data_IF_702508968086
#
_entry.id   IF_702508968086
#
_cell.length_a   1.000
_cell.length_b   1.000
_cell.length_c   1.000
_cell.angle_alpha   90.00
_cell.angle_beta   90.00
_cell.angle_gamma   90.00
#
_symmetry.space_group_name_H-M   'P 1'
#
loop_
_entity.id
_entity.type
_entity.pdbx_description
1 polymer ?
#
# COMPACT_ATOMS: atom_id res chain seq x y z
N UNK A 1 -17.02 20.63 19.07
CA UNK A 1 -16.13 20.12 17.74
C UNK A 1 -15.34 18.88 18.04
N UNK A 2 -14.61 18.84 18.97
CA UNK A 2 -13.42 17.69 19.46
C UNK A 2 -14.40 16.81 20.18
N UNK A 3 -15.33 16.45 20.76
CA UNK A 3 -16.63 15.75 21.90
C UNK A 3 -17.00 14.80 20.68
N UNK A 4 -17.58 14.92 19.55
CA UNK A 4 -17.76 14.28 18.64
C UNK A 4 -17.03 13.65 18.01
N UNK A 5 -15.69 13.56 17.84
CA UNK A 5 -14.70 13.12 17.32
C UNK A 5 -14.41 11.56 17.91
N UNK A 6 -13.59 12.34 19.01
CA UNK A 6 -13.59 11.30 20.22
C UNK A 6 -14.31 10.37 20.94
N UNK A 7 -15.75 10.70 20.76
CA UNK A 7 -16.85 9.58 21.19
C UNK A 7 -17.33 8.75 19.89
N UNK A 8 -17.06 9.12 18.55
CA UNK A 8 -17.26 8.72 17.16
C UNK A 8 -15.48 7.27 17.13
N UNK A 9 -14.79 7.71 17.79
CA UNK A 9 -13.46 6.80 17.53
C UNK A 9 -13.62 5.67 18.85
N UNK A 10 -14.01 6.58 19.99
CA UNK A 10 -14.56 5.27 20.80
C UNK A 10 -15.24 4.44 20.54
N UNK A 11 -16.73 4.79 19.46
CA UNK A 11 -17.71 3.49 19.38
C UNK A 11 -17.48 3.07 18.27
N UNK A 12 -15.81 3.38 17.64
CA UNK A 12 -15.92 2.25 16.24
C UNK A 12 -14.90 1.59 17.29
N UNK A 13 -14.16 1.52 18.17
CA UNK A 13 -13.04 0.90 19.03
C UNK A 13 -14.19 -0.15 19.67
N UNK A 14 -14.84 0.47 20.38
CA UNK A 14 -15.75 -0.92 20.81
C UNK A 14 -16.54 -1.79 19.78
N UNK A 15 -17.01 -1.71 18.72
CA UNK A 15 -17.63 -1.90 18.37
C UNK A 15 -16.74 -3.26 17.22
N UNK A 16 -15.10 -2.87 17.15
CA UNK A 16 -14.29 -3.52 16.72
C UNK A 16 -13.82 -4.83 17.95
N UNK A 17 -14.31 -4.35 19.03
CA UNK A 17 -13.70 -5.11 20.17
C UNK A 17 -14.48 -5.86 20.37
N UNK A 18 -16.27 -5.34 19.99
CA UNK A 18 -17.62 -6.57 19.99
C UNK A 18 -17.76 -7.64 18.76
N UNK A 19 -16.53 -7.24 17.96
CA UNK A 19 -17.01 -8.08 16.56
C UNK A 19 -16.83 -9.52 16.88
N UNK A 20 -17.79 -10.44 16.81
CA UNK A 20 -17.82 -11.95 17.00
C UNK A 20 -17.12 -12.54 16.07
N UNK A 21 -16.28 -11.67 15.12
CA UNK A 21 -15.32 -12.24 13.65
C UNK A 21 -14.09 -12.24 14.16
N UNK A 22 -13.95 -11.96 15.76
CA UNK A 22 -12.33 -12.17 16.28
C UNK A 22 -11.96 -13.64 16.72
N UNK A 23 -12.91 -14.87 17.15
CA UNK A 23 -12.64 -16.10 17.70
C UNK A 23 -13.90 -16.92 16.87
N UNK A 24 -14.27 -16.47 15.48
CA UNK A 24 -15.24 -17.36 14.86
C UNK A 24 -14.34 -18.13 13.92
N UNK A 25 -14.06 -19.52 14.41
CA UNK A 25 -13.59 -20.67 13.70
C UNK A 25 -14.32 -21.19 12.90
N UNK A 26 -14.43 -21.30 11.29
CA UNK A 26 -15.36 -21.47 10.44
C UNK A 26 -14.89 -22.73 9.75
N UNK A 27 -15.40 -24.26 10.65
CA UNK A 27 -14.65 -25.92 10.43
C UNK A 27 -15.71 -26.20 8.56
N UNK A 28 -16.57 -25.69 8.61
CA UNK A 28 -17.37 -26.51 7.40
C UNK A 28 -17.63 -25.09 6.48
N UNK A 29 -16.25 -25.36 5.09
CA UNK A 29 -16.15 -24.61 4.02
C UNK A 29 -17.37 -24.87 3.61
N UNK A 30 -18.27 -24.62 2.13
CA UNK A 30 -19.26 -25.10 1.27
C UNK A 30 -18.48 -25.69 0.12
N UNK A 31 -17.37 -24.56 0.19
CA UNK A 31 -16.77 -24.65 -1.06
C UNK A 31 -15.38 -24.32 -0.67
N UNK A 32 -14.34 -25.18 -1.43
CA UNK A 32 -12.85 -24.35 -1.43
C UNK A 32 -12.66 -24.29 -2.53
N UNK A 33 -11.91 -23.19 -3.13
CA UNK A 33 -11.39 -23.13 -4.20
C UNK A 33 -9.77 -23.56 -4.60
N UNK A 34 -9.47 -24.05 -5.72
CA UNK A 34 -7.90 -24.24 -5.86
C UNK A 34 -7.43 -23.38 -6.06
N UNK A 35 -5.78 -23.08 -5.48
CA UNK A 35 -5.01 -21.86 -6.02
C UNK A 35 -4.88 -22.19 -7.67
N UNK A 36 -5.39 -20.80 -8.47
CA UNK A 36 -4.75 -21.69 -9.59
C UNK A 36 -4.29 -20.36 -9.94
N UNK A 37 -3.05 -19.77 -10.19
CA UNK A 37 -2.16 -18.79 -10.69
C UNK A 37 -1.13 -19.59 -12.28
N UNK A 38 -1.40 -18.55 -13.22
CA UNK A 38 -0.58 -18.50 -14.47
C UNK A 38 0.10 -17.63 -14.33
N UNK A 39 1.23 -17.16 -15.12
CA UNK A 39 1.98 -15.77 -14.95
C UNK A 39 1.22 -15.07 -16.47
N UNK A 40 0.89 -16.12 -17.70
CA UNK A 40 -0.02 -15.24 -18.37
C UNK A 40 -1.48 -14.18 -18.20
N UNK A 41 -1.47 -15.07 -17.04
CA UNK A 41 -3.44 -14.06 -16.54
C UNK A 41 -2.53 -12.41 -16.07
N UNK A 42 -1.18 -12.26 -16.23
CA UNK A 42 -0.53 -10.63 -15.77
C UNK A 42 -0.65 -10.04 -16.88
N UNK A 43 -1.18 -9.10 -17.06
CA UNK A 43 -1.01 -8.17 -18.58
C UNK A 43 -0.68 -6.63 -17.95
N UNK A 44 0.29 -5.83 -18.37
CA UNK A 44 -0.07 -4.15 -17.75
C UNK A 44 -0.80 -3.87 -17.99
N UNK A 45 -1.46 -2.95 -17.12
CA UNK A 45 -2.73 -1.87 -16.82
C UNK A 45 -2.83 -1.15 -17.98
N UNK A 46 -3.60 -0.77 -18.78
CA UNK A 46 -3.67 -0.15 -19.67
C UNK A 46 -3.94 1.64 -19.37
N UNK A 47 -3.59 1.53 -17.97
CA UNK A 47 -3.55 3.28 -17.66
C UNK A 47 -2.43 3.82 -17.42
N UNK A 48 -1.47 2.80 -17.06
CA UNK A 48 -0.17 2.80 -16.73
C UNK A 48 0.20 2.45 -15.31
N UNK A 49 1.48 2.27 -14.94
CA UNK A 49 2.25 1.65 -13.48
C UNK A 49 2.91 2.92 -12.34
N UNK A 50 3.30 2.31 -11.23
CA UNK A 50 3.66 3.02 -10.12
C UNK A 50 4.80 2.57 -9.75
N UNK A 51 5.64 3.91 -9.62
CA UNK A 51 7.36 3.84 -9.22
C UNK A 51 6.31 4.02 -7.47
N UNK A 52 7.55 3.01 -6.94
CA UNK A 52 6.99 3.66 -5.30
C UNK A 52 8.24 3.62 -4.28
N UNK A 53 8.19 4.67 -3.35
CA UNK A 53 9.60 5.15 -2.93
C UNK A 53 9.26 5.54 -1.74
N UNK A 54 10.23 4.90 -0.50
CA UNK A 54 9.98 5.58 0.87
C UNK A 54 10.83 6.16 1.27
N UNK A 55 10.29 7.29 1.67
CA UNK A 55 11.35 8.71 2.01
C UNK A 55 11.75 8.49 3.93
N UNK A 56 12.30 8.06 3.72
CA UNK A 56 12.58 7.71 5.65
C UNK A 56 12.97 9.56 6.49
N UNK A 57 13.28 9.98 5.44
CA UNK A 57 14.03 11.72 5.91
C UNK A 57 12.43 12.57 6.70
N UNK A 58 11.30 12.50 5.42
CA UNK A 58 10.35 13.09 5.98
C UNK A 58 9.23 12.44 6.23
N UNK A 59 9.60 10.93 6.63
CA UNK A 59 8.66 9.86 6.89
C UNK A 59 7.22 9.54 6.49
N UNK A 60 7.68 9.03 4.82
CA UNK A 60 6.36 9.60 3.80
C UNK A 60 6.80 8.21 3.23
N UNK A 61 5.58 7.38 2.22
CA UNK A 61 5.84 6.65 1.22
C UNK A 61 5.56 7.73 -0.18
N UNK A 62 6.16 7.82 -1.40
CA UNK A 62 5.89 8.03 -2.34
C UNK A 62 5.67 7.61 -3.50
N UNK A 63 4.33 7.58 -4.23
CA UNK A 63 3.59 7.12 -5.89
C UNK A 63 3.88 7.72 -6.54
N UNK A 64 4.81 7.48 -7.71
CA UNK A 64 4.73 8.09 -8.90
C UNK A 64 3.67 7.49 -10.19
N UNK A 65 2.90 7.76 -10.44
CA UNK A 65 2.20 7.37 -11.52
C UNK A 65 2.61 7.79 -13.20
N UNK A 66 2.84 6.48 -14.00
CA UNK A 66 3.87 6.92 -15.06
C UNK A 66 2.78 6.38 -16.28
N UNK A 67 2.54 7.18 -17.59
CA UNK A 67 1.90 6.64 -18.39
C UNK A 67 2.52 5.41 -19.22
N UNK A 68 2.39 3.83 -19.91
CA UNK A 68 2.58 2.90 -20.49
C UNK A 68 3.84 3.35 -21.41
N UNK A 69 4.13 4.56 -21.41
CA UNK A 69 5.33 5.44 -22.55
C UNK A 69 6.39 5.59 -21.26
N UNK A 70 6.40 5.62 -20.03
CA UNK A 70 7.39 6.49 -19.27
C UNK A 70 7.08 7.92 -18.72
N UNK A 71 5.78 8.03 -19.14
CA UNK A 71 5.96 9.66 -19.10
C UNK A 71 5.34 9.66 -17.84
N UNK A 72 6.28 10.91 -16.67
CA UNK A 72 4.98 11.28 -15.56
C UNK A 72 4.25 11.38 -15.59
N UNK A 73 2.69 11.61 -14.87
CA UNK A 73 1.64 12.08 -14.62
C UNK A 73 1.32 12.63 -13.98
N UNK A 74 1.66 12.12 -12.29
CA UNK A 74 1.51 12.41 -10.79
C UNK A 74 2.11 11.99 -10.01
N UNK A 75 2.97 12.28 -8.57
CA UNK A 75 2.91 11.49 -8.02
C UNK A 75 2.09 11.90 -6.52
N UNK A 76 2.00 11.12 -5.67
CA UNK A 76 1.10 11.20 -4.10
C UNK A 76 1.77 10.94 -3.44
N UNK A 77 1.85 11.46 -1.59
CA UNK A 77 3.11 11.43 -0.93
C UNK A 77 1.78 10.76 0.31
N UNK A 78 2.05 9.59 0.99
CA UNK A 78 1.17 9.99 2.05
C UNK A 78 2.16 9.06 3.08
N UNK A 79 1.72 9.03 4.48
CA UNK A 79 2.41 8.35 5.29
C UNK A 79 1.69 6.47 6.23
N UNK A 80 0.31 6.51 5.54
CA UNK A 80 -0.35 5.02 5.61
C UNK A 80 -0.83 4.64 3.89
N UNK A 81 -0.53 3.07 3.96
CA UNK A 81 -1.55 2.75 2.82
C UNK A 81 -2.85 3.39 2.11
N UNK A 82 -3.52 2.89 3.35
CA UNK A 82 -4.62 3.57 3.18
C UNK A 82 -5.30 4.59 2.35
N UNK A 83 -4.53 5.80 3.14
CA UNK A 83 -4.08 7.16 2.38
C UNK A 83 -3.86 7.49 0.97
N UNK A 84 -3.32 6.37 0.46
CA UNK A 84 -2.35 6.23 -0.87
C UNK A 84 -3.59 5.96 -1.78
N UNK A 85 -3.82 4.33 -1.73
CA UNK A 85 -4.43 3.23 -2.54
C UNK A 85 -5.61 4.06 -2.80
N UNK A 86 -6.78 4.67 -1.72
CA UNK A 86 -7.90 5.27 -1.90
C UNK A 86 -7.53 6.33 -2.79
N UNK A 87 -6.59 7.23 -2.67
CA UNK A 87 -6.69 8.31 -3.18
C UNK A 87 -6.14 8.27 -4.97
N UNK A 88 -5.35 7.47 -5.36
CA UNK A 88 -5.00 6.58 -6.20
C UNK A 88 -6.56 5.70 -6.94
N UNK A 89 -7.05 4.85 -5.99
CA UNK A 89 -8.54 4.31 -6.82
C UNK A 89 -9.39 5.79 -7.14
N UNK A 90 -9.62 6.80 -6.44
CA UNK A 90 -10.35 7.93 -6.71
C UNK A 90 -9.74 8.56 -7.80
N UNK A 91 -8.73 8.76 -8.13
CA UNK A 91 -8.09 9.09 -9.54
C UNK A 91 -8.06 8.12 -10.71
N UNK A 92 -8.63 7.64 -10.39
CA UNK A 92 -9.19 6.11 -11.77
C UNK A 92 -8.29 5.98 -12.64
N UNK A 93 -7.01 5.74 -11.77
CA UNK A 93 -5.33 5.07 -11.94
C UNK A 93 -5.02 4.02 -11.96
N UNK A 94 -6.14 2.71 -11.91
CA UNK A 94 -6.26 1.49 -11.62
C UNK A 94 -7.44 0.88 -12.53
N UNK A 95 -7.06 0.39 -14.17
CA UNK A 95 -8.28 -0.32 -14.56
C UNK A 95 -8.50 -1.94 -14.10
N UNK A 96 -7.57 -2.80 -14.26
CA UNK A 96 -7.31 -4.32 -13.62
C UNK A 96 -7.10 -4.53 -12.26
N UNK A 97 -7.72 -5.40 -11.75
CA UNK A 97 -8.30 -6.13 -10.29
C UNK A 97 -6.94 -6.25 -9.49
N UNK A 98 -6.22 -7.03 -10.27
CA UNK A 98 -5.11 -7.58 -9.90
C UNK A 98 -3.77 -6.79 -9.77
N UNK A 99 -4.12 -5.29 -10.64
CA UNK A 99 -2.81 -4.29 -10.44
C UNK A 99 -3.43 -3.26 -9.23
N UNK A 100 -4.89 -3.97 -9.02
CA UNK A 100 -4.98 -2.92 -7.76
C UNK A 100 -4.57 -4.07 -6.26
N UNK A 101 -4.19 -5.14 -6.52
CA UNK A 101 -4.31 -6.36 -5.04
C UNK A 101 -2.60 -5.55 -5.56
N UNK A 102 -1.76 -5.95 -6.30
CA UNK A 102 -0.27 -6.02 -6.16
C UNK A 102 -0.34 -4.40 -5.68
N UNK A 103 -0.62 -3.54 -6.16
CA UNK A 103 -0.53 -2.12 -5.41
C UNK A 103 -0.65 -1.78 -3.90
N UNK A 104 -1.76 -2.83 -3.77
CA UNK A 104 -1.93 -2.56 -2.01
C UNK A 104 -0.90 -3.28 -0.98
N UNK A 105 -0.35 -4.31 -1.71
CA UNK A 105 0.89 -5.52 -1.45
C UNK A 105 2.22 -4.50 -1.38
N UNK A 106 2.86 -3.80 -2.46
CA UNK A 106 4.08 -2.78 -2.44
C UNK A 106 3.63 -2.04 -1.80
N UNK A 107 2.48 -1.07 -1.14
CA UNK A 107 1.96 -0.19 -0.27
C UNK A 107 2.31 -0.73 0.95
N UNK A 108 1.52 -2.36 1.36
CA UNK A 108 1.91 -2.58 2.80
C UNK A 108 3.57 -2.37 3.08
N UNK A 109 4.53 -3.61 1.86
CA UNK A 109 5.36 -3.65 1.97
C UNK A 109 6.73 -2.41 2.42
N UNK A 110 6.57 -1.00 1.57
CA UNK A 110 6.71 -0.05 1.81
C UNK A 110 6.24 0.94 2.74
N UNK A 111 5.27 0.34 3.57
CA UNK A 111 4.72 0.82 5.20
C UNK A 111 5.55 -0.16 6.01
N UNK A 112 6.04 -1.00 5.80
CA UNK A 112 6.67 -1.57 6.97
C UNK A 112 8.27 -1.26 6.73
N UNK A 113 8.39 -1.05 5.47
CA UNK A 113 9.94 -0.82 5.70
C UNK A 113 10.09 0.60 6.20
N UNK A 114 9.30 1.68 5.92
CA UNK A 114 9.42 2.97 6.45
C UNK A 114 9.20 3.19 8.03
N UNK A 115 8.22 1.91 9.03
CA UNK A 115 7.95 2.28 10.01
C UNK A 115 9.11 1.79 10.58
N UNK A 116 9.67 0.62 10.35
CA UNK A 116 10.56 -0.24 10.89
C UNK A 116 12.17 0.45 10.16
N UNK A 117 12.30 1.24 9.59
CA UNK A 117 13.64 1.58 8.97
C UNK A 117 14.51 0.87 7.81
N UNK A 118 13.70 0.01 7.31
CA UNK A 118 14.06 -1.05 6.24
C UNK A 118 14.84 -0.46 5.11
N UNK A 119 15.35 -0.96 3.93
CA UNK A 119 15.02 -0.99 2.67
C UNK A 119 14.18 -1.56 2.30
N UNK A 120 13.34 -0.80 1.17
CA UNK A 120 12.53 -0.89 0.31
C UNK A 120 12.92 -1.19 -0.99
N UNK A 121 12.86 -2.35 -1.65
CA UNK A 121 13.14 -1.95 -3.23
C UNK A 121 11.38 -2.93 -3.46
N UNK A 122 10.94 -2.30 -4.63
CA UNK A 122 9.74 -3.20 -5.14
C UNK A 122 9.92 -4.20 -5.99
N UNK A 123 8.72 -5.35 -6.21
CA UNK A 123 9.02 -6.07 -6.52
C UNK A 123 9.98 -7.54 -5.78
N UNK A 124 10.66 -7.02 -4.93
CA UNK A 124 11.47 -7.88 -3.76
C UNK A 124 10.97 -7.86 -2.45
N UNK A 125 11.53 -9.22 -1.60
CA UNK A 125 10.26 -9.58 -0.25
C UNK A 125 11.76 -8.41 0.49
N UNK A 126 10.61 -8.13 1.94
CA UNK A 126 11.18 -6.96 2.76
C UNK A 126 11.78 -8.25 3.75
N UNK A 127 13.27 -7.74 3.26
CA UNK A 127 14.66 -8.19 4.37
C UNK A 127 14.43 -7.55 5.85
N UNK A 128 14.23 -8.50 6.93
CA UNK A 128 13.91 -8.02 7.85
C UNK A 128 15.57 -7.29 8.52
N UNK A 129 16.40 -8.05 7.85
CA UNK A 129 18.03 -7.34 8.62
C UNK A 129 18.51 -6.51 7.52
N UNK A 130 17.69 -5.83 6.51
CA UNK A 130 18.02 -4.94 5.59
C UNK A 130 17.88 -3.64 6.50
N UNK A 131 19.03 -2.62 7.09
CA UNK A 131 18.90 -1.73 7.48
C UNK A 131 18.91 -0.04 6.62
N UNK A 132 17.99 0.32 6.53
CA UNK A 132 17.85 1.63 5.83
C UNK A 132 19.51 2.88 5.66
N UNK A 133 20.04 2.78 4.92
CA UNK A 133 21.11 3.82 5.15
C UNK A 133 21.13 5.15 3.87
N UNK A 134 20.89 6.03 4.83
CA UNK A 134 20.71 7.05 3.91
C UNK A 134 21.97 7.42 2.62
N UNK A 135 20.85 7.74 1.86
CA UNK A 135 22.19 8.07 0.38
C UNK A 135 21.61 9.60 -0.18
N UNK A 136 22.82 10.14 -0.59
CA UNK A 136 22.31 11.58 -1.30
C UNK A 136 20.82 11.40 -2.15
N UNK A 137 20.94 10.25 -2.86
CA UNK A 137 18.88 10.70 -3.58
C UNK A 137 18.12 10.70 -2.49
N UNK A 138 18.46 10.28 -1.31
CA UNK A 138 17.37 10.22 0.00
C UNK A 138 16.96 11.86 0.13
N UNK A 139 17.80 12.66 -0.02
CA UNK A 139 17.58 14.27 0.01
C UNK A 139 17.46 14.67 -0.86
N UNK A 140 17.62 14.22 -1.87
CA UNK A 140 16.68 14.76 -3.56
C UNK A 140 15.25 14.06 -2.88
N UNK A 141 14.82 13.29 -2.64
CA UNK A 141 13.59 12.78 -2.32
C UNK A 141 12.78 13.41 -1.46
N UNK A 142 13.67 14.31 -0.54
CA UNK A 142 13.31 15.10 0.60
C UNK A 142 13.28 16.00 0.48
N UNK A 143 13.51 17.17 -0.84
CA UNK A 143 12.88 18.38 -1.21
C UNK A 143 11.63 18.08 -2.20
N UNK A 144 11.44 16.95 -2.61
CA UNK A 144 10.27 16.80 -3.21
C UNK A 144 8.78 16.83 -2.95
#
# INVERSE_FOLDING_TARGET
>A
MLTTFLNKLCFYAEAMARSPLKSRVISNWPKTLVVDYHPSYWSQDPKGYFLIEVDHIKKRILVGFLSNKGEPQWKVAGKRPVELYYTILRAGAVSKMEHAAYLGEELAKAYIALTHGLKYVQDEDIDCKSVHVPREKDEALAKL
#
